data_IF_982884997191
#
_entry.id   IF_982884997191
#
_cell.length_a   1.000
_cell.length_b   1.000
_cell.length_c   1.000
_cell.angle_alpha   90.00
_cell.angle_beta   90.00
_cell.angle_gamma   90.00
#
_symmetry.space_group_name_H-M   'P 1'
#
loop_
_entity.id
_entity.type
_entity.pdbx_description
1 polymer ?
#
# COMPACT_ATOMS: atom_id res chain seq x y z
N UNK A 1 42.47 21.04 -11.99
CA UNK A 1 41.78 21.28 -11.29
C UNK A 1 41.11 19.97 -11.02
N UNK A 2 40.91 19.51 -9.60
CA UNK A 2 39.82 18.36 -9.28
C UNK A 2 38.14 19.35 -8.72
N UNK A 3 37.76 18.31 -9.85
CA UNK A 3 36.64 18.95 -9.69
C UNK A 3 35.68 17.91 -8.99
N UNK A 4 34.60 18.16 -7.84
CA UNK A 4 33.79 17.60 -6.87
C UNK A 4 32.38 16.90 -7.61
N UNK A 5 31.82 15.75 -7.39
CA UNK A 5 31.00 15.42 -7.50
C UNK A 5 29.53 16.53 -7.74
N UNK A 6 28.88 16.93 -8.34
CA UNK A 6 28.00 18.25 -8.14
C UNK A 6 28.73 19.66 -8.53
N UNK A 7 29.70 20.00 -9.20
CA UNK A 7 29.98 21.09 -9.39
C UNK A 7 29.74 21.28 -10.90
N UNK A 8 29.43 22.89 -10.49
CA UNK A 8 28.80 23.44 -12.05
C UNK A 8 29.93 23.89 -13.01
N UNK A 9 29.77 22.97 -14.20
CA UNK A 9 30.81 23.17 -15.29
C UNK A 9 30.65 24.34 -15.77
N UNK A 10 29.12 24.77 -16.10
CA UNK A 10 28.75 25.98 -16.81
C UNK A 10 27.50 26.79 -16.19
N UNK A 11 27.81 27.61 -16.22
CA UNK A 11 26.52 28.88 -15.85
C UNK A 11 24.96 28.17 -16.54
N UNK A 12 24.43 28.89 -15.70
CA UNK A 12 22.42 28.52 -16.23
C UNK A 12 22.22 28.01 -14.92
N UNK A 13 20.83 27.86 -15.09
CA UNK A 13 19.48 27.22 -14.72
C UNK A 13 20.16 25.75 -13.80
N UNK A 14 20.04 24.82 -12.61
CA UNK A 14 20.29 23.56 -12.74
C UNK A 14 18.89 22.85 -12.73
N UNK A 15 19.77 21.65 -13.56
CA UNK A 15 18.51 20.63 -14.27
C UNK A 15 18.21 20.13 -12.59
N UNK A 16 16.76 20.16 -11.91
CA UNK A 16 16.17 19.24 -10.77
C UNK A 16 16.66 17.08 -10.93
N UNK A 17 16.61 17.30 -12.46
CA UNK A 17 17.00 15.64 -12.34
C UNK A 17 18.80 15.31 -12.42
N UNK A 18 19.63 16.57 -12.28
CA UNK A 18 20.85 16.28 -12.43
C UNK A 18 21.28 16.19 -11.01
N UNK A 19 20.41 17.38 -10.19
CA UNK A 19 20.92 17.48 -9.04
C UNK A 19 20.19 15.72 -8.20
N UNK A 20 19.37 15.11 -8.55
CA UNK A 20 18.63 14.18 -8.16
C UNK A 20 19.46 13.11 -7.94
N UNK A 21 20.79 12.73 -9.40
CA UNK A 21 21.23 11.71 -9.97
C UNK A 21 22.84 11.73 -9.08
N UNK A 22 23.39 13.12 -8.94
CA UNK A 22 24.33 13.76 -8.91
C UNK A 22 24.79 13.85 -6.85
N UNK A 23 23.68 14.36 -6.46
CA UNK A 23 23.60 15.51 -5.00
C UNK A 23 22.69 15.03 -4.09
N UNK A 24 21.86 13.71 -4.91
CA UNK A 24 21.00 13.02 -3.97
C UNK A 24 19.45 13.64 -3.41
N UNK A 25 18.62 12.73 -2.77
CA UNK A 25 17.30 13.22 -2.91
C UNK A 25 17.39 14.78 -1.69
N UNK A 26 18.00 14.54 -0.72
CA UNK A 26 17.96 15.95 0.41
C UNK A 26 18.37 17.02 -0.13
N UNK A 27 19.35 17.06 -1.22
CA UNK A 27 19.87 18.05 -2.02
C UNK A 27 18.73 18.46 -2.64
N UNK A 28 18.08 17.48 -3.71
CA UNK A 28 16.95 18.04 -4.35
C UNK A 28 15.68 18.02 -3.45
N UNK A 29 15.22 17.87 -2.61
CA UNK A 29 14.56 18.58 -1.76
C UNK A 29 14.79 19.95 -1.16
N UNK A 30 15.61 20.50 -0.42
CA UNK A 30 16.21 21.51 -0.38
C UNK A 30 16.56 22.79 -0.56
N UNK A 31 16.78 21.87 -2.60
CA UNK A 31 16.63 23.44 -3.65
C UNK A 31 15.27 23.61 -4.01
N UNK A 32 14.55 22.74 -3.95
CA UNK A 32 12.99 22.65 -4.92
C UNK A 32 12.34 23.47 -3.58
N UNK A 33 12.64 23.52 -2.28
CA UNK A 33 11.62 24.10 -0.80
C UNK A 33 12.96 25.86 -1.32
N UNK A 34 14.03 25.82 -1.51
CA UNK A 34 14.64 27.27 -1.33
C UNK A 34 14.23 28.16 -2.83
N UNK A 35 14.05 27.44 -3.99
CA UNK A 35 13.75 28.32 -5.25
C UNK A 35 12.14 28.07 -5.74
N UNK A 36 11.16 27.59 -4.68
CA UNK A 36 9.65 28.14 -4.60
C UNK A 36 9.32 29.12 -3.75
N UNK A 37 10.07 29.29 -2.63
CA UNK A 37 10.41 29.80 -1.36
C UNK A 37 10.61 31.28 -1.83
N UNK A 38 11.82 31.39 -2.40
CA UNK A 38 12.01 32.67 -2.66
C UNK A 38 10.92 33.41 -3.93
N UNK A 39 10.29 33.22 -4.72
CA UNK A 39 9.26 33.35 -5.72
C UNK A 39 8.27 34.09 -4.53
N UNK A 40 7.95 33.37 -3.45
CA UNK A 40 6.72 33.55 -2.84
C UNK A 40 7.37 34.71 -1.42
N UNK A 41 8.16 34.60 -1.53
CA UNK A 41 9.22 35.80 -0.54
C UNK A 41 8.86 37.30 -1.56
N UNK A 42 9.44 37.04 -2.70
CA UNK A 42 9.12 38.13 -3.72
C UNK A 42 8.64 38.72 -3.99
N UNK A 43 7.30 37.92 -3.89
CA UNK A 43 5.73 38.54 -4.09
C UNK A 43 5.13 39.07 -2.70
N UNK A 44 6.05 39.03 -1.54
CA UNK A 44 5.80 39.60 -0.46
C UNK A 44 4.78 38.45 0.54
N UNK A 45 4.49 37.21 -0.25
CA UNK A 45 3.57 36.43 0.52
C UNK A 45 4.20 35.04 1.42
N UNK A 46 3.92 34.79 2.70
CA UNK A 46 4.89 34.20 3.62
C UNK A 46 3.96 33.13 3.91
N UNK A 47 4.71 31.84 3.56
CA UNK A 47 3.93 30.93 3.57
C UNK A 47 4.92 29.21 4.57
N UNK A 48 4.63 28.88 4.63
CA UNK A 48 5.29 27.84 5.76
C UNK A 48 6.18 26.59 5.28
N UNK A 49 7.50 26.49 5.23
CA UNK A 49 7.89 25.02 4.23
C UNK A 49 7.53 24.41 4.04
N UNK A 50 6.69 23.72 5.58
CA UNK A 50 6.45 22.78 5.91
C UNK A 50 5.14 21.89 4.37
N UNK A 51 4.37 23.19 3.83
CA UNK A 51 3.05 22.97 2.73
C UNK A 51 4.37 22.46 1.88
N UNK A 52 5.55 23.21 1.36
CA UNK A 52 5.73 22.93 -0.05
C UNK A 52 6.72 21.64 0.16
N UNK A 53 7.41 21.24 1.18
CA UNK A 53 8.01 20.27 1.54
C UNK A 53 6.63 19.01 1.73
N UNK A 54 5.81 18.89 2.04
CA UNK A 54 4.34 17.97 1.68
C UNK A 54 4.68 17.57 0.23
N UNK A 55 4.52 18.88 -0.28
CA UNK A 55 3.94 18.81 -1.72
C UNK A 55 5.12 18.04 -2.91
N UNK A 56 6.61 17.87 -2.17
CA UNK A 56 7.87 18.11 -2.82
C UNK A 56 7.92 16.22 -2.65
N UNK A 57 7.67 16.19 -1.27
CA UNK A 57 7.49 14.56 -0.60
C UNK A 57 6.30 14.07 -1.97
N UNK A 58 5.25 14.11 -2.17
CA UNK A 58 4.66 13.61 -3.30
C UNK A 58 5.29 13.64 -4.45
N UNK A 59 5.68 14.57 -5.05
CA UNK A 59 6.54 14.40 -6.15
C UNK A 59 7.78 13.57 -6.39
N UNK A 60 8.35 12.93 -5.13
CA UNK A 60 9.49 12.07 -4.90
C UNK A 60 8.86 10.68 -4.87
N UNK A 61 7.66 10.66 -4.60
CA UNK A 61 7.07 9.04 -3.64
C UNK A 61 7.82 8.24 -4.95
N UNK A 62 7.43 8.09 -6.17
CA UNK A 62 8.02 6.87 -7.21
C UNK A 62 9.84 6.74 -7.27
N UNK A 63 9.66 5.46 -7.53
CA UNK A 63 11.25 4.82 -7.18
C UNK A 63 11.17 3.93 -8.72
N UNK A 64 12.34 3.86 -9.44
CA UNK A 64 12.52 3.32 -11.04
C UNK A 64 13.09 2.15 -10.68
N UNK A 65 12.44 0.92 -10.98
CA UNK A 65 13.43 0.03 -10.57
C UNK A 65 14.83 -0.24 -11.41
N UNK A 66 16.20 -0.34 -11.31
CA UNK A 66 16.96 -0.71 -12.18
C UNK A 66 17.57 -2.66 -12.35
N UNK A 67 17.36 -2.99 -10.77
CA UNK A 67 17.58 -4.55 -10.56
C UNK A 67 16.85 -5.24 -9.80
N UNK A 68 16.15 -6.35 -10.24
CA UNK A 68 15.03 -6.74 -9.46
C UNK A 68 15.23 -7.87 -8.71
N UNK A 69 16.28 -8.48 -8.40
CA UNK A 69 16.76 -9.30 -7.70
C UNK A 69 15.73 -10.63 -7.36
N UNK A 70 15.31 -10.62 -6.31
CA UNK A 70 14.62 -12.08 -6.30
C UNK A 70 12.73 -11.44 -5.97
N UNK A 71 12.33 -10.37 -5.95
CA UNK A 71 11.42 -9.50 -6.01
C UNK A 71 10.09 -9.87 -6.90
N UNK A 72 8.78 -9.43 -6.80
CA UNK A 72 7.51 -9.26 -7.68
C UNK A 72 8.14 -8.53 -9.16
N UNK A 73 8.94 -7.62 -8.57
CA UNK A 73 9.10 -6.23 -9.49
C UNK A 73 9.73 -6.45 -11.33
N UNK A 74 9.12 -5.81 -12.21
CA UNK A 74 9.75 -5.70 -13.57
C UNK A 74 10.78 -4.58 -13.15
N UNK A 75 11.94 -5.19 -14.20
CA UNK A 75 12.75 -3.98 -14.89
C UNK A 75 12.39 -2.54 -15.48
N UNK A 76 12.79 -1.67 -15.14
CA UNK A 76 12.11 -0.27 -15.10
C UNK A 76 11.02 0.25 -14.67
N UNK A 77 10.36 -0.37 -14.30
CA UNK A 77 9.14 -0.29 -13.46
C UNK A 77 8.89 0.80 -12.34
N UNK A 78 8.04 1.24 -12.44
CA UNK A 78 7.77 2.75 -11.71
C UNK A 78 6.72 1.91 -10.39
N UNK A 79 7.17 1.97 -9.57
CA UNK A 79 6.60 1.87 -7.98
C UNK A 79 6.85 2.57 -6.85
N UNK A 80 6.20 2.92 -6.33
CA UNK A 80 5.60 3.23 -5.34
C UNK A 80 6.75 3.37 -3.93
N UNK A 81 7.26 4.05 -3.58
CA UNK A 81 8.83 4.36 -2.52
C UNK A 81 8.23 2.68 -1.36
N UNK A 82 6.83 3.21 -0.63
CA UNK A 82 6.36 2.30 0.58
C UNK A 82 5.97 0.47 -0.27
N UNK A 83 6.02 0.53 -1.10
CA UNK A 83 5.44 -0.80 -1.86
C UNK A 83 6.89 -1.46 -1.81
N UNK A 84 8.01 -0.62 -2.54
CA UNK A 84 9.62 -1.02 -3.01
C UNK A 84 10.07 -1.67 -1.54
N UNK A 85 9.58 -0.47 -0.55
CA UNK A 85 10.50 -1.49 1.06
C UNK A 85 9.94 -2.14 1.24
N UNK A 86 8.02 -2.36 1.53
CA UNK A 86 7.71 -3.85 1.93
C UNK A 86 8.14 -4.58 1.20
N UNK A 87 8.22 -4.58 0.11
CA UNK A 87 9.19 -6.01 -0.74
C UNK A 87 9.97 -6.46 -1.38
N UNK A 88 11.00 -5.33 -0.19
CA UNK A 88 12.27 -5.87 -0.70
C UNK A 88 12.76 -6.43 1.15
N UNK A 89 11.83 -5.41 2.19
CA UNK A 89 11.80 -5.77 3.78
C UNK A 89 11.30 -7.50 3.64
N UNK A 90 10.54 -7.90 2.75
CA UNK A 90 10.17 -9.52 3.05
C UNK A 90 10.83 -10.36 2.28
N UNK A 91 11.77 -10.10 1.21
CA UNK A 91 12.72 -10.59 0.45
C UNK A 91 13.99 -10.89 1.44
N UNK A 92 14.13 -9.62 2.19
CA UNK A 92 15.45 -9.54 2.87
C UNK A 92 15.23 -10.74 4.14
N UNK A 93 14.06 -10.73 4.42
CA UNK A 93 13.73 -11.21 5.51
C UNK A 93 13.53 -13.17 5.22
N UNK A 94 13.08 -13.62 3.96
CA UNK A 94 13.65 -15.00 3.31
C UNK A 94 14.66 -14.85 2.76
N UNK A 95 15.66 -14.05 2.94
CA UNK A 95 16.95 -14.28 2.71
C UNK A 95 17.58 -13.93 1.05
N UNK A 96 16.43 -13.67 -0.13
CA UNK A 96 16.93 -13.46 -1.11
C UNK A 96 17.38 -12.31 -1.34
N UNK A 97 17.76 -11.92 -2.83
CA UNK A 97 18.40 -10.87 -3.47
C UNK A 97 17.43 -9.66 -3.12
N UNK A 98 17.41 -8.20 -2.54
CA UNK A 98 16.43 -7.68 -2.61
C UNK A 98 16.52 -6.39 -4.34
N UNK A 99 15.72 -5.56 -4.70
CA UNK A 99 15.59 -5.07 -5.56
C UNK A 99 16.39 -3.97 -5.35
N UNK A 100 16.82 -3.17 -6.37
CA UNK A 100 17.89 -1.69 -6.56
C UNK A 100 16.65 -0.94 -7.06
N UNK A 101 16.51 -0.27 -7.14
CA UNK A 101 15.98 0.73 -7.81
C UNK A 101 16.27 2.50 -7.28
N UNK A 102 16.19 3.66 -8.27
CA UNK A 102 16.54 4.97 -8.38
C UNK A 102 15.31 5.83 -8.23
N UNK A 103 15.32 6.93 -7.04
CA UNK A 103 14.21 7.85 -7.19
C UNK A 103 13.80 8.45 -7.99
N UNK A 104 12.88 8.87 -8.34
CA UNK A 104 12.28 9.46 -9.51
C UNK A 104 11.64 10.64 -9.19
N UNK A 105 12.11 11.76 -9.59
CA UNK A 105 10.99 13.12 -9.47
C UNK A 105 10.62 13.05 -10.88
N UNK A 106 8.81 13.08 -10.06
CA UNK A 106 7.51 13.63 -10.98
C UNK A 106 7.18 14.67 -10.76
N UNK A 107 6.43 15.60 -12.06
CA UNK A 107 6.03 16.44 -11.60
C UNK A 107 4.32 16.30 -10.95
N UNK A 108 3.96 17.53 -10.22
CA UNK A 108 2.37 17.07 -9.60
C UNK A 108 1.27 16.23 -10.30
N UNK A 109 0.94 16.46 -11.77
CA UNK A 109 0.20 15.93 -12.57
C UNK A 109 0.45 14.74 -13.05
N UNK A 110 1.67 14.13 -13.28
CA UNK A 110 1.81 12.86 -13.52
C UNK A 110 2.05 11.98 -12.26
N UNK A 111 2.39 12.73 -11.39
CA UNK A 111 2.48 11.83 -9.58
C UNK A 111 0.95 11.82 -9.38
N UNK A 112 0.25 12.23 -9.59
CA UNK A 112 -1.34 12.67 -9.48
C UNK A 112 -2.13 11.35 -10.56
N UNK A 113 -1.62 11.62 -11.86
CA UNK A 113 -2.24 10.47 -12.44
C UNK A 113 -1.51 9.51 -11.95
N UNK A 114 -0.44 8.90 -11.46
CA UNK A 114 -0.09 7.62 -11.13
C UNK A 114 -0.34 6.59 -10.47
N UNK A 115 -1.45 7.63 -9.64
CA UNK A 115 -1.71 7.09 -8.19
C UNK A 115 -2.30 5.42 -7.99
N UNK A 116 -2.61 4.84 -7.51
CA UNK A 116 -3.01 3.73 -7.12
C UNK A 116 -3.89 3.54 -7.63
N UNK A 117 -4.90 4.36 -6.94
CA UNK A 117 -6.76 4.51 -7.21
C UNK A 117 -6.64 4.77 -8.31
N UNK A 118 -7.54 3.85 -9.97
CA UNK A 118 -7.91 4.54 -10.72
C UNK A 118 -9.12 5.37 -10.73
N UNK A 119 -10.20 5.36 -9.91
CA UNK A 119 -11.03 5.86 -9.69
C UNK A 119 -10.87 7.96 -8.91
N UNK A 120 -9.64 7.59 -7.99
CA UNK A 120 -9.08 8.89 -7.72
C UNK A 120 -8.42 9.80 -9.24
N UNK A 121 -7.43 8.51 -10.35
CA UNK A 121 -6.89 9.16 -11.50
C UNK A 121 -7.90 9.25 -12.03
N UNK A 122 -8.70 8.52 -12.45
CA UNK A 122 -9.85 8.85 -13.36
C UNK A 122 -10.81 9.87 -13.52
N UNK A 123 -10.82 10.75 -12.09
CA UNK A 123 -11.73 12.22 -11.43
C UNK A 123 -10.47 12.88 -11.71
N UNK A 124 -9.44 12.97 -12.03
CA UNK A 124 -8.54 13.95 -11.88
C UNK A 124 -8.17 14.70 -13.45
N UNK A 125 -7.81 13.89 -14.49
CA UNK A 125 -7.45 13.88 -15.82
C UNK A 125 -7.81 12.61 -16.37
N UNK A 126 -7.59 12.40 -17.98
CA UNK A 126 -7.66 11.50 -19.12
C UNK A 126 -8.23 10.14 -18.39
N UNK A 127 -9.51 10.43 -18.37
CA UNK A 127 -10.33 9.76 -17.74
C UNK A 127 -10.63 8.82 -18.51
N UNK A 128 -10.64 8.44 -19.69
CA UNK A 128 -11.28 7.37 -20.92
C UNK A 128 -9.82 6.74 -20.99
N UNK A 129 -8.40 6.72 -21.16
CA UNK A 129 -7.39 6.57 -20.61
C UNK A 129 -7.23 5.63 -20.00
N UNK A 130 -7.48 6.34 -18.56
CA UNK A 130 -7.10 5.51 -16.89
C UNK A 130 -8.31 4.29 -17.24
N UNK A 131 -10.05 4.20 -17.46
CA UNK A 131 -10.67 3.44 -17.18
C UNK A 131 -10.42 2.27 -18.36
N UNK A 132 -9.88 2.59 -19.04
CA UNK A 132 -9.59 1.51 -20.31
C UNK A 132 -8.63 0.85 -19.32
N UNK A 133 -7.35 1.22 -19.14
CA UNK A 133 -6.46 0.35 -18.42
C UNK A 133 -6.80 -0.13 -17.40
N UNK A 134 -7.89 0.38 -16.54
CA UNK A 134 -8.04 -0.26 -15.52
C UNK A 134 -8.88 -1.71 -15.75
N UNK A 135 -10.15 -1.45 -16.93
CA UNK A 135 -10.49 -2.29 -17.14
C UNK A 135 -9.81 -3.60 -17.85
N UNK A 136 -8.64 -3.04 -18.76
CA UNK A 136 -7.75 -4.42 -19.04
C UNK A 136 -7.17 -5.19 -18.42
N UNK A 137 -6.40 -4.46 -17.32
CA UNK A 137 -5.90 -4.79 -16.40
C UNK A 137 -6.96 -5.71 -15.11
N UNK A 138 -8.36 -5.91 -15.09
CA UNK A 138 -9.34 -6.23 -14.15
C UNK A 138 -8.47 -5.34 -12.52
N UNK A 139 -8.28 -4.20 -12.85
CA UNK A 139 -7.98 -3.21 -11.70
C UNK A 139 -9.10 -3.08 -10.47
N UNK A 140 -8.73 -3.38 -9.50
CA UNK A 140 -9.27 -3.28 -7.64
C UNK A 140 -9.03 -2.46 -7.24
N UNK A 141 -10.23 -1.54 -6.73
CA UNK A 141 -10.25 -0.28 -6.42
C UNK A 141 -10.12 -0.18 -4.66
N UNK A 142 -9.29 -0.41 -3.85
CA UNK A 142 -9.49 -0.41 -1.91
C UNK A 142 -9.97 0.57 -1.63
N UNK A 143 -10.44 2.03 -2.01
CA UNK A 143 -10.95 2.86 -1.88
C UNK A 143 -10.19 2.99 -0.04
N UNK A 144 -9.08 3.35 -0.28
CA UNK A 144 -8.06 4.10 0.87
C UNK A 144 -7.90 5.29 0.77
N UNK A 145 -8.46 6.05 -0.19
CA UNK A 145 -8.05 7.62 -0.82
C UNK A 145 -9.41 8.64 0.01
N UNK A 146 -8.81 9.36 0.04
CA UNK A 146 -9.85 10.53 0.20
C UNK A 146 -10.77 10.81 -0.74
N UNK A 147 -10.09 10.89 -2.17
CA UNK A 147 -11.44 11.31 -3.54
C UNK A 147 -12.55 10.12 -3.86
N UNK A 148 -11.83 8.89 -3.51
CA UNK A 148 -12.31 7.58 -3.97
C UNK A 148 -13.53 7.53 -2.63
N UNK A 149 -13.18 7.87 -1.54
CA UNK A 149 -14.82 7.49 -0.21
C UNK A 149 -15.51 8.76 -0.84
N UNK A 150 -14.86 9.96 -1.51
CA UNK A 150 -15.73 11.18 -0.94
C UNK A 150 -16.91 11.06 -2.68
N UNK A 151 -16.60 10.54 -3.25
CA UNK A 151 -16.93 10.12 -5.02
C UNK A 151 -18.29 8.89 -4.51
N UNK A 152 -17.79 7.87 -3.61
CA UNK A 152 -18.54 6.73 -3.37
C UNK A 152 -19.34 7.50 -2.07
N UNK A 153 -19.60 8.15 -1.51
CA UNK A 153 -20.11 8.96 -0.36
C UNK A 153 -20.05 8.02 0.72
N UNK A 154 -18.77 7.80 1.01
CA UNK A 154 -18.33 7.23 2.28
C UNK A 154 -17.83 7.96 2.86
N UNK A 155 -17.65 7.80 4.74
CA UNK A 155 -16.65 8.85 5.44
C UNK A 155 -15.26 8.58 4.84
N UNK A 156 -14.74 9.60 4.88
CA UNK A 156 -13.18 9.65 4.54
C UNK A 156 -12.39 9.58 5.34
N UNK A 157 -10.71 8.73 5.37
CA UNK A 157 -9.85 8.36 6.07
C UNK A 157 -9.23 9.61 6.57
N UNK A 158 -9.80 10.64 6.97
CA UNK A 158 -9.22 11.63 7.87
C UNK A 158 -10.20 12.60 8.43
N UNK A 159 -9.66 13.14 9.74
CA UNK A 159 -10.20 13.60 10.41
C UNK A 159 -11.27 13.01 11.50
N UNK A 160 -12.48 13.10 11.43
CA UNK A 160 -13.31 12.17 12.64
C UNK A 160 -13.87 11.23 11.76
N UNK A 161 -13.46 11.21 10.34
CA UNK A 161 -13.64 9.93 9.67
C UNK A 161 -12.51 8.90 9.67
N UNK A 162 -11.36 9.04 10.61
CA UNK A 162 -10.23 8.12 10.46
C UNK A 162 -10.35 6.73 11.30
N UNK A 163 -11.16 7.21 12.14
CA UNK A 163 -11.23 6.28 13.25
C UNK A 163 -11.60 4.59 12.85
N UNK A 164 -12.85 4.48 12.13
CA UNK A 164 -13.46 3.18 11.44
C UNK A 164 -12.01 2.76 10.59
N UNK A 165 -11.13 3.57 9.78
CA UNK A 165 -9.49 3.19 9.17
C UNK A 165 -8.71 2.83 9.96
N UNK A 166 -8.74 3.34 11.12
CA UNK A 166 -7.51 2.52 12.20
C UNK A 166 -7.78 1.40 12.42
N UNK A 167 -8.84 1.11 12.88
CA UNK A 167 -9.39 -0.55 13.61
C UNK A 167 -9.29 -1.79 12.25
N UNK A 168 -7.82 -1.44 11.66
CA UNK A 168 -6.88 -2.76 11.57
C UNK A 168 -6.61 -3.29 12.93
N UNK A 169 -7.43 -4.00 13.59
CA UNK A 169 -6.70 -5.30 13.90
C UNK A 169 -6.58 -6.51 13.66
N UNK A 170 -5.36 -6.34 13.07
CA UNK A 170 -5.05 -8.24 12.93
C UNK A 170 -5.01 -9.13 13.97
N UNK A 171 -5.89 -9.33 14.26
CA UNK A 171 -6.06 -10.51 14.89
C UNK A 171 -4.95 -11.11 15.13
N UNK A 172 -3.72 -10.88 15.66
CA UNK A 172 -2.49 -12.07 16.00
C UNK A 172 -3.54 -13.32 16.07
N UNK A 173 -2.82 -14.23 15.29
CA UNK A 173 -3.37 -15.74 15.05
C UNK A 173 -2.17 -15.89 16.36
N UNK A 174 -3.46 -16.02 17.33
CA UNK A 174 -3.69 -17.18 18.57
C UNK A 174 -3.28 -18.33 17.62
N UNK A 175 -2.20 -19.10 17.65
CA UNK A 175 -2.00 -20.63 17.35
C UNK A 175 -3.41 -21.20 17.41
N UNK A 176 -3.97 -22.06 16.11
CA UNK A 176 -4.99 -22.52 16.62
C UNK A 176 -4.74 -23.47 17.83
N UNK A 177 -5.69 -23.08 18.62
CA UNK A 177 -5.97 -23.93 20.23
C UNK A 177 -6.20 -25.53 19.06
N UNK A 178 -5.35 -26.47 19.79
CA UNK A 178 -5.78 -28.13 19.18
C UNK A 178 -6.88 -28.20 19.74
N UNK A 179 -7.94 -28.14 19.28
CA UNK A 179 -9.11 -28.95 20.06
C UNK A 179 -8.90 -30.64 20.25
N UNK A 180 -9.23 -30.71 21.76
CA UNK A 180 -8.18 -32.15 21.98
C UNK A 180 -9.16 -32.44 20.87
N UNK A 181 -8.58 -34.22 20.31
CA UNK A 181 -9.24 -34.91 19.74
C UNK A 181 -10.15 -35.33 20.60
N UNK A 182 -11.34 -36.14 20.23
CA UNK A 182 -12.37 -36.51 21.28
C UNK A 182 -12.16 -37.78 20.54
N UNK A 183 -11.23 -39.00 21.77
CA UNK A 183 -10.92 -40.08 21.34
C UNK A 183 -12.41 -40.73 21.31
N UNK A 184 -12.42 -41.44 20.09
CA UNK A 184 -13.84 -41.91 19.35
C UNK A 184 -13.40 -43.81 19.64
N UNK A 185 -12.95 -43.83 21.08
CA UNK A 185 -12.97 -45.44 20.73
C UNK A 185 -13.12 -46.01 22.26
N UNK A 186 -14.36 -46.36 22.99
CA UNK A 186 -14.08 -47.19 23.69
C UNK A 186 -15.96 -47.72 24.10
N UNK A 187 -16.75 -47.98 23.39
CA UNK A 187 -18.06 -48.03 23.48
C UNK A 187 -17.61 -49.89 23.83
N UNK A 188 -17.26 -50.28 24.92
CA UNK A 188 -17.35 -52.05 25.25
C UNK A 188 -19.00 -52.51 24.69
N UNK A 189 -18.70 -53.83 24.09
CA UNK A 189 -19.91 -54.49 23.38
C UNK A 189 -20.21 -54.94 24.67
N UNK A 190 -21.21 -54.13 25.28
CA UNK A 190 -22.35 -54.91 26.41
C UNK A 190 -23.32 -55.88 25.65
N UNK A 191 -23.41 -57.14 25.66
CA UNK A 191 -24.22 -57.61 24.95
C UNK A 191 -25.23 -57.79 25.94
N UNK A 192 -26.54 -57.32 25.78
CA UNK A 192 -27.94 -57.17 26.56
C UNK A 192 -29.28 -57.70 25.36
N UNK A 193 -29.63 -59.03 25.27
CA UNK A 193 -30.60 -59.08 24.20
C UNK A 193 -32.07 -58.85 24.55
N UNK A 194 -32.03 -58.84 26.04
CA UNK A 194 -33.33 -57.48 26.09
C UNK A 194 -34.39 -55.86 25.84
N UNK A 195 -33.18 -55.42 25.36
CA UNK A 195 -33.25 -54.36 24.37
C UNK A 195 -34.05 -53.90 23.24
N UNK A 196 -33.52 -55.38 22.25
CA UNK A 196 -33.89 -55.34 21.13
C UNK A 196 -35.53 -56.07 20.77
N UNK A 197 -35.75 -56.78 21.97
CA UNK A 197 -37.09 -57.37 21.66
C UNK A 197 -38.72 -56.06 22.26
N UNK A 198 -38.27 -55.04 22.86
CA UNK A 198 -38.55 -53.87 23.06
C UNK A 198 -38.64 -52.93 21.93
N UNK A 199 -37.85 -52.58 21.05
CA UNK A 199 -37.71 -51.67 19.97
C UNK A 199 -38.53 -52.67 19.01
N UNK A 200 -39.25 -53.53 18.35
CA UNK A 200 -40.00 -54.31 17.71
C UNK A 200 -41.42 -54.41 18.10
N UNK A 201 -41.47 -54.30 19.48
CA UNK A 201 -42.94 -54.36 19.72
C UNK A 201 -43.88 -53.07 19.67
N UNK A 202 -43.40 -51.77 18.67
CA UNK A 202 -44.83 -50.65 18.30
C UNK A 202 -44.69 -49.93 19.32
N UNK A 203 -43.96 -49.45 20.51
CA UNK A 203 -44.58 -48.50 21.51
C UNK A 203 -43.73 -47.33 20.86
N UNK A 204 -44.57 -45.94 21.21
CA UNK A 204 -44.60 -45.01 20.69
C UNK A 204 -43.33 -44.23 22.08
N UNK A 205 -42.25 -42.83 21.24
CA UNK A 205 -41.54 -42.58 22.02
C UNK A 205 -42.03 -41.96 23.10
N UNK A 206 -41.35 -41.71 24.20
CA UNK A 206 -41.98 -40.58 25.51
C UNK A 206 -41.56 -38.73 24.74
N UNK A 207 -42.51 -38.33 25.08
CA UNK A 207 -42.19 -36.86 23.91
C UNK A 207 -41.62 -35.78 25.62
N UNK A 208 -40.48 -34.75 25.22
CA UNK A 208 -40.17 -34.15 26.16
C UNK A 208 -40.85 -33.68 26.86
N UNK A 209 -40.41 -33.47 28.15
CA UNK A 209 -40.59 -32.38 29.10
C UNK A 209 -39.80 -32.12 30.35
N UNK A 210 -38.86 -30.42 29.69
CA UNK A 210 -38.01 -29.80 30.89
C UNK A 210 -36.45 -30.28 30.69
#
# INVERSE_FOLDING_TARGET
EEVRAGEALMDGPKNPHDILSVLGESALQEYLVNEIQEVYRLQGVDINDKHIEVIVRQMMRWVKIEEVGDTSFVLEEKVDRFRFREENQRVITEGGEPAMGRPLLLGITKASLSTDSFVSAASFQETTRVLTQAAINGAVDRLRGLKENVIMGRLVPAGTGAEPYKEYHVPTTAAPEEEPEEDFLSIEAGTDETTLAQLLAGGTLPTSKK
#
